data_IF_011118260453
#
_entry.id   IF_011118260453
#
_cell.length_a   1.000
_cell.length_b   1.000
_cell.length_c   1.000
_cell.angle_alpha   90.00
_cell.angle_beta   90.00
_cell.angle_gamma   90.00
#
_symmetry.space_group_name_H-M   'P 1'
#
loop_
_entity.id
_entity.type
_entity.pdbx_description
1 polymer ?
#
# COMPACT_ATOMS: atom_id res chain seq x y z
N UNK A 1 -54.33 -2.27 50.40
CA UNK A 1 -53.63 -2.29 48.78
C UNK A 1 -53.20 -3.92 48.21
N UNK A 2 -54.43 -4.55 47.02
CA UNK A 2 -54.04 -5.62 47.00
C UNK A 2 -53.14 -5.94 45.41
N UNK A 3 -52.32 -6.33 45.37
CA UNK A 3 -52.24 -7.70 44.51
C UNK A 3 -50.59 -8.06 44.37
N UNK A 4 -50.75 -9.51 44.58
CA UNK A 4 -50.25 -10.55 43.59
C UNK A 4 -49.26 -10.35 42.58
N UNK A 5 -47.85 -11.12 42.16
CA UNK A 5 -47.99 -12.25 42.05
C UNK A 5 -46.79 -12.93 42.28
N UNK A 6 -46.40 -14.17 42.34
CA UNK A 6 -45.54 -14.82 41.85
C UNK A 6 -45.28 -15.52 40.42
N UNK A 7 -44.08 -15.71 40.23
CA UNK A 7 -43.68 -16.76 39.41
C UNK A 7 -42.39 -16.62 38.16
N UNK A 8 -41.76 -17.79 38.31
CA UNK A 8 -40.77 -18.00 37.09
C UNK A 8 -39.25 -17.22 36.99
N UNK A 9 -38.30 -18.45 37.38
CA UNK A 9 -36.86 -18.19 36.77
C UNK A 9 -37.12 -18.57 35.08
N UNK A 10 -36.46 -17.94 33.87
CA UNK A 10 -36.01 -18.57 32.75
C UNK A 10 -34.66 -18.52 32.50
N UNK A 11 -34.23 -19.58 32.00
CA UNK A 11 -32.81 -18.99 31.70
C UNK A 11 -32.35 -19.00 30.34
N UNK A 12 -31.31 -18.12 29.85
CA UNK A 12 -30.66 -18.50 28.09
C UNK A 12 -31.35 -17.61 27.42
N UNK A 13 -30.45 -16.31 26.50
CA UNK A 13 -30.51 -16.32 25.37
C UNK A 13 -29.42 -16.23 24.69
N UNK A 14 -28.59 -17.11 23.85
CA UNK A 14 -27.85 -17.14 22.60
C UNK A 14 -28.00 -16.13 21.86
N UNK A 15 -26.79 -16.00 21.14
CA UNK A 15 -26.62 -15.00 20.05
C UNK A 15 -26.25 -13.77 19.64
N UNK A 16 -25.84 -13.67 18.45
CA UNK A 16 -24.85 -12.72 18.15
C UNK A 16 -23.20 -12.93 18.18
N UNK A 17 -22.40 -13.37 17.06
CA UNK A 17 -22.61 -13.29 15.56
C UNK A 17 -21.64 -14.15 14.84
N UNK A 18 -22.18 -14.87 13.74
CA UNK A 18 -21.42 -15.32 12.74
C UNK A 18 -20.26 -14.21 12.61
N UNK A 19 -19.33 -14.69 13.01
CA UNK A 19 -17.53 -14.08 12.32
C UNK A 19 -17.70 -15.53 11.16
N UNK A 20 -17.97 -15.13 10.30
CA UNK A 20 -17.97 -15.96 8.61
C UNK A 20 -16.01 -15.46 8.63
N UNK A 21 -15.80 -16.95 8.92
CA UNK A 21 -14.39 -16.91 8.19
C UNK A 21 -14.39 -16.97 6.56
N UNK A 22 -14.02 -15.93 6.16
CA UNK A 22 -13.93 -16.10 4.60
C UNK A 22 -12.88 -16.83 4.46
N UNK A 23 -12.05 -17.66 3.85
CA UNK A 23 -11.05 -17.72 3.17
C UNK A 23 -11.02 -16.99 1.73
N UNK A 24 -10.58 -15.74 2.28
CA UNK A 24 -10.08 -15.23 0.78
C UNK A 24 -8.70 -15.87 0.92
N UNK A 25 -8.75 -16.97 -0.15
CA UNK A 25 -7.14 -16.96 -0.99
C UNK A 25 -7.30 -15.94 -2.27
N UNK A 26 -6.79 -14.54 -1.80
CA UNK A 26 -6.67 -13.56 -2.90
C UNK A 26 -5.59 -14.21 -4.01
N UNK A 27 -5.98 -14.33 -5.14
CA UNK A 27 -4.79 -14.92 -5.81
C UNK A 27 -3.76 -13.31 -5.88
N UNK A 28 -2.99 -13.79 -5.15
CA UNK A 28 -1.49 -13.29 -4.81
C UNK A 28 -1.11 -12.49 -6.23
N UNK A 29 -1.34 -10.83 -6.40
CA UNK A 29 -1.48 -10.25 -7.77
C UNK A 29 0.63 -10.22 -7.93
N UNK A 30 1.16 -10.95 -8.47
CA UNK A 30 2.73 -10.87 -8.77
C UNK A 30 3.35 -8.63 -8.35
N UNK A 31 3.86 -8.77 -7.60
CA UNK A 31 4.42 -7.45 -6.90
C UNK A 31 4.67 -6.60 -8.92
N UNK A 32 4.74 -5.64 -8.42
CA UNK A 32 5.03 -4.73 -9.38
C UNK A 32 6.75 -4.82 -8.85
N UNK A 33 7.43 -4.50 -10.14
CA UNK A 33 9.07 -4.42 -9.80
C UNK A 33 9.80 -3.02 -9.92
N UNK A 34 9.79 -1.92 -9.04
CA UNK A 34 10.13 -0.51 -8.76
C UNK A 34 11.69 -0.57 -8.99
N UNK A 35 12.33 0.30 -10.04
CA UNK A 35 13.24 0.92 -9.30
C UNK A 35 13.19 2.18 -8.54
N UNK A 36 14.16 2.38 -7.99
CA UNK A 36 14.17 3.11 -6.71
C UNK A 36 15.58 3.88 -7.22
N UNK A 37 16.12 5.14 -8.32
CA UNK A 37 17.26 5.62 -8.82
C UNK A 37 17.05 6.98 -7.85
N UNK A 38 18.30 6.84 -7.08
CA UNK A 38 18.97 7.54 -6.33
C UNK A 38 19.84 8.41 -6.47
N UNK A 39 19.89 9.70 -6.47
CA UNK A 39 21.02 11.12 -6.65
C UNK A 39 21.73 11.41 -5.70
N UNK A 40 22.64 10.94 -5.76
CA UNK A 40 23.99 11.17 -4.17
C UNK A 40 24.57 12.08 -4.20
N UNK A 41 24.45 13.27 -5.30
CA UNK A 41 25.02 14.34 -6.07
C UNK A 41 25.78 14.48 -6.81
N UNK A 42 26.82 13.37 -7.16
CA UNK A 42 27.55 13.39 -8.43
C UNK A 42 27.44 11.78 -8.96
N UNK A 43 26.50 10.97 -7.96
CA UNK A 43 26.45 9.15 -8.53
C UNK A 43 25.03 8.97 -8.12
N UNK A 44 24.64 8.45 -9.63
CA UNK A 44 23.00 7.79 -9.21
C UNK A 44 23.43 6.13 -8.87
N UNK A 45 22.63 5.93 -7.97
CA UNK A 45 22.31 4.83 -7.25
C UNK A 45 21.14 3.79 -7.75
N UNK A 46 20.64 2.92 -8.27
CA UNK A 46 19.66 2.30 -8.69
C UNK A 46 19.16 0.91 -7.69
N UNK A 47 17.96 0.98 -6.71
CA UNK A 47 18.08 -0.37 -6.27
C UNK A 47 16.45 -1.13 -6.66
N UNK A 48 16.54 -2.15 -6.51
CA UNK A 48 14.99 -2.59 -7.28
C UNK A 48 14.03 -3.06 -6.07
N UNK A 49 12.80 -2.88 -6.07
CA UNK A 49 12.34 -3.16 -5.15
C UNK A 49 10.71 -3.60 -5.71
N UNK A 50 10.07 -4.85 -4.74
CA UNK A 50 8.67 -5.95 -4.93
C UNK A 50 8.04 -4.61 -4.68
N UNK A 51 7.16 -4.20 -4.92
CA UNK A 51 6.40 -3.22 -4.60
C UNK A 51 4.66 -4.04 -4.77
N UNK A 52 3.97 -4.51 -3.45
CA UNK A 52 2.90 -5.57 -3.73
C UNK A 52 1.86 -4.34 -3.92
N UNK A 53 0.48 -5.10 -4.92
CA UNK A 53 -0.64 -4.00 -5.19
C UNK A 53 -1.54 -4.05 -3.32
N UNK A 54 -1.02 -5.06 -2.90
CA UNK A 54 -2.34 -5.32 -1.69
C UNK A 54 -1.69 -3.97 -0.77
N UNK A 55 -0.36 -3.86 -0.31
CA UNK A 55 0.31 -3.01 0.74
C UNK A 55 0.85 -2.08 0.05
N UNK A 56 1.48 -1.18 0.92
CA UNK A 56 2.05 0.15 0.69
C UNK A 56 3.90 -0.46 0.72
N UNK A 57 4.90 -0.19 -0.45
CA UNK A 57 6.15 -0.44 0.36
C UNK A 57 7.16 1.05 1.02
N UNK A 58 6.88 1.07 2.16
CA UNK A 58 7.89 1.97 2.95
C UNK A 58 8.95 1.39 3.76
N UNK A 59 10.29 1.86 3.30
CA UNK A 59 11.40 1.64 3.22
C UNK A 59 12.47 3.00 3.47
N UNK A 60 12.52 3.46 4.31
CA UNK A 60 13.68 4.62 4.63
C UNK A 60 14.35 4.75 4.42
N UNK A 61 14.99 3.13 4.05
CA UNK A 61 16.91 3.17 4.23
C UNK A 61 16.54 3.42 2.22
N UNK A 62 15.49 2.93 1.75
CA UNK A 62 15.82 2.95 0.31
C UNK A 62 14.86 4.01 -0.43
N UNK A 63 14.38 4.66 0.23
CA UNK A 63 13.44 5.63 -0.54
C UNK A 63 13.44 6.88 0.06
N UNK A 64 14.76 7.55 0.79
CA UNK A 64 15.50 8.68 1.06
C UNK A 64 16.78 8.61 -0.43
N UNK A 65 16.58 9.94 -0.27
CA UNK A 65 17.48 10.67 -1.36
C UNK A 65 16.82 9.89 -2.86
N UNK A 66 15.81 9.81 -3.89
CA UNK A 66 14.78 9.32 -4.84
C UNK A 66 15.29 10.40 -5.86
N UNK A 67 15.86 10.43 -6.74
CA UNK A 67 15.55 11.61 -8.16
C UNK A 67 14.46 10.42 -9.21
N UNK A 68 14.60 9.67 -9.00
CA UNK A 68 13.67 8.52 -10.09
C UNK A 68 12.99 7.73 -9.61
N UNK A 69 11.80 7.10 -9.88
CA UNK A 69 10.92 6.28 -9.83
C UNK A 69 10.40 5.85 -11.39
N UNK A 70 10.48 4.15 -11.01
CA UNK A 70 9.94 3.53 -12.59
C UNK A 70 9.78 2.15 -12.59
N UNK A 71 8.90 1.57 -13.06
CA UNK A 71 8.42 0.06 -13.26
C UNK A 71 9.56 -0.39 -14.44
N UNK A 72 10.12 -1.87 -14.43
CA UNK A 72 10.28 -2.43 -14.94
C UNK A 72 9.89 -3.96 -14.91
N UNK A 73 10.24 -4.61 -16.14
CA UNK A 73 9.51 -5.76 -16.09
C UNK A 73 8.02 -5.96 -16.85
N UNK A 74 7.96 -6.13 -17.86
CA UNK A 74 6.64 -5.80 -18.83
C UNK A 74 5.48 -7.17 -18.65
N UNK A 75 5.49 -7.78 -17.87
CA UNK A 75 4.33 -8.95 -17.73
C UNK A 75 3.20 -8.50 -16.65
N UNK A 76 3.16 -7.18 -16.53
CA UNK A 76 1.84 -6.30 -15.68
C UNK A 76 1.89 -5.18 -15.80
N UNK A 77 0.80 -4.55 -16.04
CA UNK A 77 0.58 -2.65 -16.04
C UNK A 77 0.20 -2.35 -14.68
N UNK A 78 1.21 -1.42 -14.28
CA UNK A 78 0.39 -1.33 -12.65
C UNK A 78 0.80 0.46 -12.61
N UNK A 79 -0.62 1.07 -11.95
CA UNK A 79 -0.28 2.25 -11.58
C UNK A 79 -0.13 2.47 -10.06
N UNK A 80 1.29 3.08 -10.18
CA UNK A 80 2.01 3.37 -9.04
C UNK A 80 2.12 4.76 -8.81
N UNK A 81 1.61 5.40 -7.61
CA UNK A 81 1.69 6.23 -6.93
C UNK A 81 3.22 6.77 -5.91
N UNK A 82 3.61 7.55 -5.74
CA UNK A 82 4.86 8.47 -4.81
C UNK A 82 4.04 9.12 -3.65
N UNK A 83 4.26 8.94 -2.20
CA UNK A 83 4.12 9.78 -1.12
C UNK A 83 4.95 10.45 -0.70
N UNK A 84 4.82 11.89 -0.71
CA UNK A 84 5.53 12.62 0.52
C UNK A 84 5.48 12.54 1.69
N UNK A 85 6.17 13.34 2.59
CA UNK A 85 6.42 12.84 4.12
C UNK A 85 5.49 12.93 5.00
N UNK A 86 4.64 14.13 4.18
CA UNK A 86 3.20 14.51 4.74
C UNK A 86 1.86 14.25 4.13
N UNK A 87 2.08 13.04 3.09
CA UNK A 87 1.29 11.69 2.73
C UNK A 87 0.32 12.68 1.60
N UNK A 88 1.15 13.79 0.97
CA UNK A 88 0.00 13.99 -0.16
C UNK A 88 1.05 13.30 -1.29
N UNK A 89 0.76 13.04 -3.05
CA UNK A 89 0.92 12.29 -3.30
C UNK A 89 2.24 13.82 -4.13
N UNK A 90 3.50 13.12 -4.90
CA UNK A 90 4.25 13.95 -5.82
C UNK A 90 3.50 14.38 -6.96
N UNK A 91 2.59 13.90 -7.70
CA UNK A 91 2.42 13.73 -8.80
C UNK A 91 0.50 13.75 -8.42
N UNK A 92 -0.32 14.40 -9.30
CA UNK A 92 -1.24 13.95 -9.63
C UNK A 92 -1.80 12.95 -10.42
N UNK A 93 -1.13 12.21 -11.22
CA UNK A 93 -0.91 11.43 -12.17
C UNK A 93 0.42 10.46 -11.63
N UNK A 94 -0.30 9.05 -12.26
CA UNK A 94 0.43 7.89 -11.77
C UNK A 94 1.57 7.51 -12.84
N UNK A 95 2.75 6.76 -11.97
CA UNK A 95 3.57 6.13 -12.99
C UNK A 95 4.26 4.75 -13.01
N UNK A 96 4.63 4.05 -14.22
CA UNK A 96 4.49 2.71 -14.30
C UNK A 96 5.40 2.64 -15.46
N UNK A 97 4.97 1.49 -16.76
CA UNK A 97 5.57 0.86 -17.36
C UNK A 97 5.83 2.15 -18.54
N UNK A 98 6.78 2.52 -18.79
CA UNK A 98 7.38 3.68 -19.92
C UNK A 98 6.85 4.91 -19.67
N UNK A 99 6.31 4.93 -18.04
CA UNK A 99 5.97 6.70 -17.60
C UNK A 99 6.93 6.64 -16.54
N UNK A 100 7.90 6.91 -16.00
CA UNK A 100 9.06 6.83 -15.05
C UNK A 100 8.50 8.77 -14.50
N UNK A 101 8.58 8.43 -13.07
CA UNK A 101 8.12 9.30 -11.95
C UNK A 101 9.39 10.03 -11.59
N UNK A 102 10.25 11.67 -12.19
CA UNK A 102 11.24 12.56 -12.04
C UNK A 102 10.76 13.29 -11.11
N UNK A 103 11.40 13.10 -9.82
CA UNK A 103 11.33 13.78 -8.48
C UNK A 103 11.95 14.98 -8.27
N UNK A 104 13.15 14.73 -8.65
CA UNK A 104 14.58 16.33 -8.13
C UNK A 104 15.47 15.71 -8.84
N UNK A 105 16.52 16.38 -9.59
CA UNK A 105 17.89 15.85 -8.95
C UNK A 105 18.74 16.19 -7.76
N UNK A 106 17.71 16.51 -6.72
CA UNK A 106 18.17 16.73 -5.72
C UNK A 106 17.53 15.69 -4.63
N UNK A 107 18.00 14.98 -3.61
CA UNK A 107 17.73 13.95 -2.80
C UNK A 107 16.23 14.51 -2.45
N UNK A 108 15.33 13.55 -3.23
CA UNK A 108 14.04 13.62 -2.13
C UNK A 108 13.77 12.78 -1.53
N UNK A 109 12.60 12.79 -0.16
CA UNK A 109 12.46 11.65 0.66
C UNK A 109 11.01 10.95 0.22
N UNK A 110 11.10 10.03 -0.46
CA UNK A 110 9.80 9.96 -0.69
C UNK A 110 9.30 8.42 0.65
N UNK A 111 8.10 8.63 1.27
CA UNK A 111 7.67 8.03 2.19
C UNK A 111 7.16 7.12 2.09
N UNK A 112 6.23 6.39 0.85
CA UNK A 112 5.89 5.10 0.70
C UNK A 112 5.60 5.47 -0.88
N UNK A 113 5.52 3.93 -1.43
CA UNK A 113 5.32 3.62 -2.43
C UNK A 113 4.22 2.29 -3.02
N UNK A 114 3.04 3.18 -3.70
CA UNK A 114 1.90 2.25 -4.09
C UNK A 114 1.68 2.21 -5.46
N UNK A 115 1.39 0.41 -5.71
CA UNK A 115 0.75 0.37 -6.84
C UNK A 115 -0.38 -0.80 -6.75
N UNK A 116 -1.07 -0.45 -8.01
CA UNK A 116 -2.21 -1.21 -8.43
C UNK A 116 -2.48 -1.82 -9.65
N UNK A 117 -3.43 -2.79 -10.00
CA UNK A 117 -3.24 -3.20 -11.12
C UNK A 117 -4.69 -2.76 -11.56
N UNK A 118 -4.40 -2.19 -12.73
CA UNK A 118 -6.05 -1.60 -13.74
C UNK A 118 -7.34 -2.51 -13.66
#
# INVERSE_FOLDING_TARGET
MRATASLTLLSAAAGLASAALKPAIAAMEKPAIIVVEKSLGNAYRNTTVEVHPEYDFEDAAVLDQVSTLYQVGPEYTYFCFAYRPDGAFYSDDWFGLDKPLRLSTNNVVVKAITCRVE
#
